data_IF_762922109180
#
_entry.id   IF_762922109180
#
_cell.length_a   1.000
_cell.length_b   1.000
_cell.length_c   1.000
_cell.angle_alpha   90.00
_cell.angle_beta   90.00
_cell.angle_gamma   90.00
#
_symmetry.space_group_name_H-M   'P 1'
#
loop_
_entity.id
_entity.type
_entity.pdbx_description
1 polymer ?
#
# COMPACT_ATOMS: atom_id res chain seq x y z
N UNK A 1 9.04 15.26 -11.68
CA UNK A 1 8.95 14.12 -10.39
C UNK A 1 9.63 13.25 -10.27
N UNK A 2 10.50 12.88 -9.12
CA UNK A 2 10.89 11.80 -8.36
C UNK A 2 9.86 11.04 -7.99
N UNK A 3 10.39 8.98 -8.65
CA UNK A 3 9.86 8.16 -8.18
C UNK A 3 10.54 8.35 -6.17
N UNK A 4 9.24 7.51 -5.87
CA UNK A 4 8.89 6.93 -4.58
C UNK A 4 10.58 6.22 -3.94
N UNK A 5 10.95 5.26 -4.98
CA UNK A 5 12.01 4.27 -4.80
C UNK A 5 11.57 3.03 -4.44
N UNK A 6 10.28 2.85 -4.32
CA UNK A 6 8.85 2.05 -4.03
C UNK A 6 8.93 1.38 -5.61
N UNK A 7 9.01 -0.56 -5.65
CA UNK A 7 8.46 -0.27 -7.14
C UNK A 7 7.19 -0.39 -7.17
N UNK A 8 6.70 -0.10 -8.73
CA UNK A 8 5.22 0.02 -9.26
C UNK A 8 4.20 -0.95 -8.67
N UNK A 9 3.22 -0.86 -8.67
CA UNK A 9 2.21 -1.64 -8.90
C UNK A 9 0.98 -1.88 -10.30
N UNK A 10 1.61 -3.23 -11.08
CA UNK A 10 0.74 -3.44 -11.91
C UNK A 10 -0.39 -3.60 -12.10
N UNK A 11 -1.78 -2.85 -12.78
CA UNK A 11 -2.99 -3.16 -12.11
C UNK A 11 -3.80 -2.23 -13.87
N UNK A 12 -4.53 -3.02 -13.86
CA UNK A 12 -5.30 -2.82 -15.58
C UNK A 12 -4.51 -2.14 -16.63
N UNK A 13 -3.93 -3.13 -16.89
CA UNK A 13 -2.62 -2.62 -17.97
C UNK A 13 -2.00 -1.52 -17.84
N UNK A 14 -1.35 -0.61 -16.54
CA UNK A 14 -0.25 0.06 -16.30
C UNK A 14 0.10 -0.08 -15.16
N UNK A 15 1.27 0.44 -14.58
CA UNK A 15 2.14 0.66 -14.35
C UNK A 15 1.87 1.55 -13.20
N UNK A 16 1.58 1.63 -12.01
CA UNK A 16 1.32 3.04 -11.24
C UNK A 16 2.36 3.06 -9.74
N UNK A 17 2.63 4.12 -9.80
CA UNK A 17 3.78 4.60 -8.48
C UNK A 17 4.04 5.57 -7.98
N UNK A 18 4.17 5.78 -6.78
CA UNK A 18 4.40 7.26 -5.73
C UNK A 18 5.25 8.00 -6.66
N UNK A 19 5.42 9.14 -7.21
CA UNK A 19 6.24 10.03 -7.17
C UNK A 19 6.35 11.63 -6.33
N UNK A 20 7.02 12.44 -6.08
CA UNK A 20 7.40 13.29 -5.66
C UNK A 20 7.78 14.39 -6.32
N UNK A 21 6.68 15.87 -6.27
CA UNK A 21 7.67 16.88 -7.13
C UNK A 21 8.77 17.75 -6.50
N UNK A 22 9.18 18.11 -6.65
CA UNK A 22 10.51 19.22 -6.20
C UNK A 22 9.63 19.97 -4.87
N UNK A 23 8.63 20.41 -4.59
CA UNK A 23 7.85 20.75 -3.38
C UNK A 23 7.61 19.67 -2.55
N UNK A 24 8.21 18.89 -2.63
CA UNK A 24 7.40 17.35 -1.97
C UNK A 24 6.09 16.62 -1.91
N UNK A 25 5.27 17.23 -2.87
CA UNK A 25 3.93 17.43 -3.16
C UNK A 25 4.12 15.55 -3.44
N UNK A 26 3.19 14.48 -2.65
CA UNK A 26 2.79 13.17 -3.45
C UNK A 26 2.24 13.57 -5.17
N UNK A 27 2.40 12.80 -6.44
CA UNK A 27 1.65 12.51 -7.07
C UNK A 27 1.71 11.21 -7.22
N UNK A 28 0.26 10.36 -8.12
CA UNK A 28 0.19 9.17 -8.22
C UNK A 28 0.73 8.93 -9.69
N UNK A 29 1.73 8.15 -10.24
CA UNK A 29 1.80 8.39 -11.86
C UNK A 29 1.32 6.91 -12.42
N UNK A 30 0.52 6.81 -12.81
CA UNK A 30 0.08 5.85 -14.04
C UNK A 30 0.42 5.64 -15.60
N UNK A 31 1.31 4.54 -15.61
CA UNK A 31 2.25 4.42 -17.21
C UNK A 31 1.20 3.30 -17.97
N UNK A 32 0.52 3.28 -18.96
CA UNK A 32 -0.01 2.64 -19.65
C UNK A 32 0.82 1.76 -20.43
N UNK A 33 0.76 0.47 -20.63
CA UNK A 33 1.93 -0.03 -21.45
C UNK A 33 1.52 -0.50 -22.64
N UNK A 34 0.54 0.33 -23.19
CA UNK A 34 -0.27 -0.56 -24.29
C UNK A 34 0.19 0.67 -25.31
N UNK A 35 0.09 1.80 -24.92
CA UNK A 35 -0.50 3.29 -25.46
C UNK A 35 0.80 4.05 -25.47
N UNK A 36 1.93 3.32 -24.63
CA UNK A 36 3.29 4.16 -24.30
C UNK A 36 2.92 5.51 -23.13
N UNK A 37 1.42 5.80 -22.64
CA UNK A 37 0.82 7.47 -22.29
C UNK A 37 0.76 7.53 -20.64
N UNK A 38 1.73 8.42 -20.09
CA UNK A 38 1.38 8.76 -18.59
C UNK A 38 -0.06 9.59 -18.36
N UNK A 39 -0.32 9.19 -17.06
CA UNK A 39 -1.53 9.98 -16.49
C UNK A 39 -1.20 9.98 -15.32
N UNK A 40 -1.27 11.28 -14.56
CA UNK A 40 -1.07 11.50 -13.26
C UNK A 40 -2.82 10.63 -12.63
N UNK A 41 -2.61 10.29 -11.55
CA UNK A 41 -4.31 9.89 -10.77
C UNK A 41 -4.50 11.09 -9.75
N UNK A 42 -5.45 11.36 -9.93
CA UNK A 42 -5.94 12.16 -8.83
C UNK A 42 -6.08 11.46 -7.10
N UNK A 43 -5.78 12.26 -6.05
CA UNK A 43 -5.19 11.51 -4.98
C UNK A 43 -6.59 11.65 -3.94
N UNK A 44 -7.00 10.73 -2.91
CA UNK A 44 -7.63 11.33 -1.86
C UNK A 44 -7.34 12.57 -0.90
N UNK A 45 -8.72 13.20 -0.56
CA UNK A 45 -8.38 14.11 0.53
C UNK A 45 -7.75 13.23 2.28
N UNK A 46 -6.63 13.31 2.20
CA UNK A 46 -5.63 12.65 2.70
C UNK A 46 -5.89 13.54 4.11
N UNK A 47 -5.89 14.70 4.12
CA UNK A 47 -5.57 16.21 5.68
C UNK A 47 -4.08 15.98 5.53
N UNK A 48 -4.10 16.01 6.91
CA UNK A 48 -2.27 16.14 7.27
C UNK A 48 -2.00 14.98 7.98
N UNK A 49 -0.79 14.71 6.67
CA UNK A 49 -0.60 13.34 6.25
C UNK A 49 1.73 13.37 6.66
N UNK A 50 2.09 12.50 7.16
CA UNK A 50 3.45 12.37 7.62
C UNK A 50 3.98 11.48 6.09
N UNK A 51 3.79 10.20 5.96
CA UNK A 51 3.70 9.65 4.83
C UNK A 51 2.82 8.67 3.58
N UNK A 52 3.24 8.54 2.90
CA UNK A 52 2.23 7.72 1.75
C UNK A 52 2.61 6.32 1.06
N UNK A 53 2.67 5.10 1.24
CA UNK A 53 2.59 4.09 0.92
C UNK A 53 1.36 3.42 -0.19
N UNK A 54 1.79 2.67 -1.73
CA UNK A 54 0.83 2.32 -2.60
C UNK A 54 0.90 1.00 -2.09
N UNK A 55 -0.38 0.25 -2.28
CA UNK A 55 -0.39 -1.36 -2.18
C UNK A 55 -1.86 -2.04 -2.99
N UNK A 56 -1.74 -2.87 -3.04
CA UNK A 56 -3.39 -3.69 -3.62
C UNK A 56 -3.75 -4.57 -2.56
N UNK A 57 -5.04 -4.15 -2.53
CA UNK A 57 -6.03 -5.06 -1.98
C UNK A 57 -7.66 -4.68 -2.28
N UNK A 58 -8.13 -6.05 -2.03
CA UNK A 58 -9.44 -6.56 -3.12
C UNK A 58 -9.48 -6.42 -4.37
N UNK A 59 -8.15 -6.37 -5.18
CA UNK A 59 -7.99 -6.08 -6.75
C UNK A 59 -7.93 -4.96 -6.99
N UNK A 60 -8.29 -3.29 -5.89
CA UNK A 60 -8.49 -2.03 -6.21
C UNK A 60 -6.86 -1.55 -5.94
N UNK A 61 -6.69 -0.69 -6.72
CA UNK A 61 -4.81 0.12 -6.14
C UNK A 61 -5.40 0.56 -4.69
N UNK A 62 -4.90 0.80 -3.69
CA UNK A 62 -4.73 1.38 -2.81
C UNK A 62 -3.78 2.50 -2.18
N UNK A 63 -3.86 3.21 -1.53
CA UNK A 63 -3.24 4.32 -0.68
C UNK A 63 -3.17 4.12 0.21
N UNK A 64 -1.93 4.00 1.65
CA UNK A 64 -2.44 4.38 2.71
C UNK A 64 -1.52 5.19 3.21
N UNK A 65 -2.28 6.67 3.69
CA UNK A 65 -1.91 7.19 4.37
C UNK A 65 -1.58 7.56 5.82
N UNK A 66 -0.38 7.71 6.16
CA UNK A 66 0.53 7.49 7.35
C UNK A 66 0.51 8.89 8.31
N UNK A 67 -0.21 8.49 9.29
CA UNK A 67 0.06 10.02 10.56
C UNK A 67 0.59 9.63 11.47
N UNK A 68 1.29 10.54 12.55
CA UNK A 68 1.63 10.16 13.80
C UNK A 68 0.75 9.31 15.08
N UNK A 69 -0.74 9.38 14.45
CA UNK A 69 -2.12 8.46 15.30
C UNK A 69 -2.79 7.73 14.89
N UNK A 70 -2.62 7.42 13.29
CA UNK A 70 -3.44 6.57 12.91
C UNK A 70 -2.62 6.40 11.47
N UNK A 71 -3.26 5.15 10.78
CA UNK A 71 -3.24 5.13 8.82
C UNK A 71 -4.30 5.19 8.28
N UNK A 72 -5.37 5.62 7.92
CA UNK A 72 -6.08 5.43 6.74
C UNK A 72 -5.85 4.53 5.37
N UNK A 73 -6.65 4.34 5.09
CA UNK A 73 -6.73 2.99 3.97
C UNK A 73 -7.91 3.24 3.10
N UNK A 74 -7.42 3.75 2.01
CA UNK A 74 -7.73 4.39 0.85
C UNK A 74 -8.06 3.28 -0.50
N UNK A 75 -9.36 2.94 -1.10
CA UNK A 75 -9.21 2.10 -2.04
C UNK A 75 -9.62 3.19 -3.60
N UNK A 76 -9.18 3.05 -4.30
CA UNK A 76 -9.47 3.55 -6.03
C UNK A 76 -10.49 2.65 -6.26
N UNK A 77 -11.91 2.65 -6.12
CA UNK A 77 -12.78 1.95 -6.53
C UNK A 77 -13.21 2.38 -8.08
N UNK A 78 -13.10 3.16 -9.25
CA UNK A 78 -12.84 2.86 -10.23
C UNK A 78 -12.07 3.38 -10.74
N UNK A 79 -11.14 2.77 -11.89
CA UNK A 79 -9.51 3.39 -12.26
C UNK A 79 -10.06 3.88 -13.58
N UNK A 80 -11.03 4.00 -13.86
CA UNK A 80 -11.28 5.04 -14.95
C UNK A 80 -11.88 6.34 -14.01
N UNK A 81 -13.09 5.98 -13.32
CA UNK A 81 -13.21 7.66 -12.47
C UNK A 81 -12.28 7.73 -11.46
N UNK A 82 -10.94 8.29 -11.68
CA UNK A 82 -10.13 8.74 -10.73
C UNK A 82 -10.20 9.11 -9.27
N UNK A 83 -11.76 10.04 -9.63
CA UNK A 83 -11.77 10.59 -8.66
C UNK A 83 -12.59 10.00 -7.60
N UNK A 84 -13.08 8.52 -7.29
CA UNK A 84 -13.92 7.54 -7.17
C UNK A 84 -13.03 7.07 -5.50
N UNK A 85 -12.33 7.68 -4.84
CA UNK A 85 -11.81 7.19 -3.75
C UNK A 85 -12.21 7.02 -2.66
N UNK A 86 -12.67 5.53 -2.10
CA UNK A 86 -13.00 5.76 -0.51
C UNK A 86 -11.95 5.55 0.52
N UNK A 87 -12.65 5.59 1.07
CA UNK A 87 -11.49 5.80 2.70
C UNK A 87 -12.19 4.25 3.47
N UNK A 88 -11.57 2.92 3.43
CA UNK A 88 -12.00 1.50 3.45
C UNK A 88 -11.44 1.49 5.47
N UNK A 89 -10.97 1.68 5.61
CA UNK A 89 -10.49 1.56 7.09
C UNK A 89 -9.31 2.67 7.62
N UNK A 90 -9.61 2.83 8.96
CA UNK A 90 -8.49 3.68 9.92
C UNK A 90 -8.23 2.69 11.19
N UNK A 91 -6.97 2.35 10.91
CA UNK A 91 -6.06 1.16 11.48
C UNK A 91 -5.32 2.55 12.73
N UNK A 92 -4.85 1.85 13.78
CA UNK A 92 -4.00 2.71 15.08
C UNK A 92 -2.83 2.85 14.34
N UNK A 93 -1.78 3.69 14.82
CA UNK A 93 -0.43 4.07 14.44
C UNK A 93 0.03 2.54 15.62
N UNK A 94 0.83 1.71 14.71
CA UNK A 94 1.80 0.80 14.49
C UNK A 94 3.26 0.68 15.20
N UNK A 95 3.77 2.40 14.70
CA UNK A 95 4.66 2.19 15.31
C UNK A 95 5.30 1.75 16.63
N UNK A 96 6.41 1.17 16.94
CA UNK A 96 6.25 0.38 18.12
C UNK A 96 7.05 1.95 18.75
N UNK A 97 7.32 1.71 20.25
CA UNK A 97 7.73 2.68 20.95
C UNK A 97 9.48 3.07 20.59
N UNK A 98 9.86 2.60 19.83
CA UNK A 98 11.56 2.83 19.29
C UNK A 98 12.16 3.40 18.20
N UNK A 99 10.86 3.54 17.32
CA UNK A 99 11.37 4.63 15.89
C UNK A 99 12.01 3.40 14.87
N UNK A 100 12.12 1.90 15.09
CA UNK A 100 12.50 1.25 14.09
C UNK A 100 12.23 0.54 12.82
N UNK A 101 10.99 1.25 12.51
CA UNK A 101 9.77 0.57 11.20
C UNK A 101 9.92 1.87 10.62
N UNK A 102 11.18 2.15 10.10
CA UNK A 102 11.47 2.87 8.64
C UNK A 102 10.55 3.51 7.90
N UNK A 103 9.76 2.32 7.61
CA UNK A 103 8.27 1.91 6.80
C UNK A 103 7.29 1.11 7.31
N UNK A 104 5.91 1.64 8.37
CA UNK A 104 5.27 1.15 9.20
C UNK A 104 4.04 -0.31 8.38
N UNK A 105 3.78 -1.07 9.31
CA UNK A 105 3.74 -2.66 8.72
C UNK A 105 3.00 -2.20 7.55
N UNK A 106 3.53 -3.68 6.58
CA UNK A 106 2.50 -3.61 5.26
C UNK A 106 1.45 -4.14 5.29
N UNK A 107 0.47 -3.99 4.89
CA UNK A 107 -1.23 -4.17 5.07
C UNK A 107 -1.00 -5.70 4.35
N UNK A 108 -0.97 -6.87 4.20
CA UNK A 108 -1.30 -8.35 3.58
C UNK A 108 -2.50 -7.99 2.64
N UNK A 109 -3.65 -8.51 4.05
CA UNK A 109 -5.05 -8.44 3.78
C UNK A 109 -5.22 -7.50 4.58
N UNK A 110 -6.96 -7.45 4.28
CA UNK A 110 -8.09 -6.82 5.02
C UNK A 110 -9.28 -8.31 4.74
N UNK A 111 -10.26 -8.86 5.88
CA UNK A 111 -11.15 -9.52 5.96
C UNK A 111 -12.42 -8.68 5.26
N UNK A 112 -13.10 -9.26 4.18
CA UNK A 112 -14.53 -9.21 3.59
C UNK A 112 -15.27 -8.44 4.28
N UNK A 113 -15.42 -8.55 5.83
CA UNK A 113 -15.83 -8.04 7.13
C UNK A 113 -15.25 -6.69 7.71
N UNK A 114 -14.41 -6.25 6.98
CA UNK A 114 -13.03 -5.11 7.68
C UNK A 114 -13.26 -5.54 8.97
N UNK A 115 -13.29 -6.76 9.77
CA UNK A 115 -12.90 -6.99 10.96
C UNK A 115 -11.63 -7.43 11.51
N UNK A 116 -10.90 -8.36 10.50
CA UNK A 116 -9.86 -8.60 10.48
C UNK A 116 -8.27 -8.12 9.57
N UNK A 117 -7.51 -7.28 10.45
CA UNK A 117 -6.46 -6.77 8.93
C UNK A 117 -5.07 -7.95 9.75
N UNK A 118 -4.74 -8.43 8.42
CA UNK A 118 -3.47 -9.12 8.66
C UNK A 118 -2.42 -7.78 8.15
N UNK A 119 -1.17 -8.20 9.07
CA UNK A 119 -0.14 -7.14 9.08
C UNK A 119 1.11 -7.80 9.08
N UNK A 120 2.29 -7.27 8.27
CA UNK A 120 3.44 -7.92 8.29
C UNK A 120 4.69 -6.87 8.44
N UNK A 121 5.41 -6.88 9.77
CA UNK A 121 6.00 -6.23 10.01
C UNK A 121 7.58 -6.58 10.04
N UNK A 122 8.44 -6.07 9.50
CA UNK A 122 10.04 -6.02 9.35
C UNK A 122 10.98 -5.93 10.36
N UNK A 123 10.89 -6.70 11.33
CA UNK A 123 11.80 -6.46 12.27
C UNK A 123 13.56 -6.38 12.13
N UNK A 124 13.72 -6.00 12.03
CA UNK A 124 15.64 -6.28 11.45
C UNK A 124 15.65 -7.05 10.57
N UNK A 125 15.97 -8.24 10.82
CA UNK A 125 15.93 -9.67 9.43
C UNK A 125 15.20 -10.37 9.46
N UNK A 126 13.80 -10.03 10.81
CA UNK A 126 12.65 -10.77 10.77
C UNK A 126 11.39 -10.53 10.06
N UNK A 127 10.66 -11.11 9.96
CA UNK A 127 9.22 -10.63 9.15
C UNK A 127 8.24 -11.14 10.47
N UNK A 128 7.21 -10.53 11.01
CA UNK A 128 6.88 -11.10 12.20
C UNK A 128 5.30 -10.81 11.63
N UNK A 129 4.09 -11.49 11.47
CA UNK A 129 2.94 -11.38 10.90
C UNK A 129 1.93 -11.58 12.17
N UNK A 130 1.04 -10.89 12.01
CA UNK A 130 -0.22 -10.46 13.60
C UNK A 130 -1.46 -10.12 12.34
N UNK A 131 -2.05 -10.37 13.21
CA UNK A 131 -3.46 -10.10 13.09
C UNK A 131 -4.25 -9.40 13.68
N UNK A 132 -4.39 -7.89 13.51
CA UNK A 132 -5.21 -7.23 13.93
C UNK A 132 -6.73 -7.37 14.01
N UNK A 133 -7.46 -7.54 15.23
CA UNK A 133 -8.65 -7.35 15.12
C UNK A 133 -9.48 -6.26 15.67
N UNK A 134 -10.02 -5.62 14.80
CA UNK A 134 -10.46 -4.25 14.66
C UNK A 134 -11.59 -3.73 15.43
N UNK A 135 -12.85 -4.73 16.25
CA UNK A 135 -13.31 -4.43 16.53
C UNK A 135 -13.16 -4.66 18.00
N UNK A 136 -12.32 -5.37 18.59
CA UNK A 136 -11.49 -5.67 19.77
C UNK A 136 -10.60 -4.99 20.29
N UNK A 137 -10.24 -4.30 19.20
CA UNK A 137 -8.57 -3.07 18.81
C UNK A 137 -7.60 -4.56 19.49
N UNK A 138 -7.44 -5.67 19.18
CA UNK A 138 -6.73 -6.50 20.14
C UNK A 138 -5.57 -6.54 18.70
N UNK A 139 -4.54 -7.52 19.21
CA UNK A 139 -3.33 -7.60 18.24
C UNK A 139 -3.10 -8.89 18.54
N UNK A 140 -3.01 -10.53 17.65
CA UNK A 140 -2.59 -11.77 17.55
C UNK A 140 -1.18 -11.80 16.92
N UNK A 141 -0.39 -12.02 17.55
CA UNK A 141 0.69 -12.20 16.60
C UNK A 141 0.87 -13.89 16.12
N UNK A 142 0.91 -14.37 15.06
CA UNK A 142 1.32 -15.21 14.44
C UNK A 142 2.80 -16.16 14.15
N UNK A 143 2.60 -16.93 14.79
CA UNK A 143 4.09 -18.14 14.51
C UNK A 143 3.91 -18.25 13.14
N UNK A 144 4.59 -18.50 12.23
CA UNK A 144 5.13 -18.94 11.25
C UNK A 144 6.42 -19.17 11.05
N UNK A 145 7.01 -20.32 9.95
CA UNK A 145 8.66 -20.40 9.86
C UNK A 145 8.69 -18.73 8.97
N UNK A 146 10.19 -18.76 9.65
CA UNK A 146 10.70 -17.43 9.57
C UNK A 146 11.32 -17.46 7.64
N UNK A 147 10.12 -16.68 6.94
CA UNK A 147 11.00 -16.44 5.75
C UNK A 147 11.15 -15.46 5.27
N UNK A 148 12.10 -14.77 6.10
CA UNK A 148 12.81 -13.41 5.90
C UNK A 148 14.31 -13.52 4.98
N UNK A 149 13.86 -14.62 3.73
CA UNK A 149 15.14 -14.32 3.22
C UNK A 149 14.44 -15.06 1.35
N UNK A 150 13.39 -14.89 1.52
CA UNK A 150 12.32 -15.20 0.20
C UNK A 150 11.84 -14.47 -0.40
N UNK A 151 12.34 -13.21 -1.38
CA UNK A 151 11.71 -12.69 -1.97
C UNK A 151 10.60 -13.48 -3.31
N UNK A 152 9.83 -12.68 -3.60
CA UNK A 152 8.32 -13.35 -4.48
C UNK A 152 7.98 -12.32 -5.69
N UNK A 153 8.63 -12.79 -6.69
CA UNK A 153 8.34 -11.79 -7.88
C UNK A 153 7.29 -13.01 -8.76
N UNK A 154 6.30 -11.95 -9.18
CA UNK A 154 4.99 -12.65 -10.18
C UNK A 154 5.40 -12.34 -11.30
N UNK A 155 6.22 -13.58 -11.68
CA UNK A 155 6.14 -13.53 -13.30
C UNK A 155 4.87 -13.41 -14.15
N UNK A 156 4.72 -12.25 -14.64
CA UNK A 156 3.57 -12.16 -15.71
C UNK A 156 4.39 -12.52 -17.23
N UNK A 157 3.74 -13.21 -17.55
CA UNK A 157 4.36 -13.89 -19.30
C UNK A 157 4.38 -12.56 -20.80
N UNK A 158 5.00 -12.21 -21.39
CA UNK A 158 4.95 -11.38 -22.23
C UNK A 158 3.71 -10.54 -22.49
N UNK A 159 3.88 -9.25 -22.77
CA UNK A 159 2.68 -8.76 -23.34
C UNK A 159 2.58 -8.29 -24.46
N UNK A 160 3.74 -9.16 -25.33
CA UNK A 160 3.74 -9.31 -26.64
C UNK A 160 4.07 -10.66 -26.80
N UNK A 161 3.15 -10.86 -28.14
CA UNK A 161 3.31 -12.24 -28.44
C UNK A 161 4.52 -12.14 -29.82
N UNK A 162 5.23 -13.51 -29.87
CA UNK A 162 5.86 -13.54 -30.76
C UNK A 162 5.59 -13.26 -32.21
#
# INVERSE_FOLDING_TARGET
MVPSGEPGIFFGGTVNWLAYSNSGLPAIISFNLGIESYKEISQPDYGMFVKLTMCMLRDCLCIVSHSDSFNDVWLLMDYENQESWVKLIRLPYFGGDHGYYAHGPKIVYISEDDDHVLLMFKEFAKLKWVVYDCKNSTIKTIKIQDFSWVDSMVYIESLVSP
#
